data_IF_106286178894
#
_entry.id   IF_106286178894
#
_cell.length_a   1.000
_cell.length_b   1.000
_cell.length_c   1.000
_cell.angle_alpha   90.00
_cell.angle_beta   90.00
_cell.angle_gamma   90.00
#
_symmetry.space_group_name_H-M   'P 1'
#
loop_
_entity.id
_entity.type
_entity.pdbx_description
1 polymer ?
#
# COMPACT_ATOMS: atom_id res chain seq x y z
N UNK A 1 14.18 1.24 -3.00
CA UNK A 1 13.60 1.44 -2.15
C UNK A 1 12.24 1.68 -2.02
N UNK A 2 11.21 1.28 -1.97
CA UNK A 2 9.61 1.50 -1.75
C UNK A 2 9.13 3.06 -1.56
N UNK A 3 8.57 3.76 -1.73
CA UNK A 3 7.88 4.84 -1.16
C UNK A 3 6.56 4.65 -1.01
N UNK A 4 6.01 4.59 0.23
CA UNK A 4 4.48 4.57 0.53
C UNK A 4 4.06 6.44 1.09
N UNK A 5 3.54 7.29 -0.25
CA UNK A 5 2.98 8.61 0.04
C UNK A 5 1.48 8.48 0.24
N UNK A 6 1.70 8.88 1.91
CA UNK A 6 0.02 9.56 2.21
C UNK A 6 -0.22 10.62 1.90
N UNK A 7 -1.24 11.20 1.75
CA UNK A 7 -2.06 12.49 1.76
C UNK A 7 -3.39 12.31 1.68
N UNK A 8 -4.07 12.91 2.33
CA UNK A 8 -5.68 12.94 2.78
C UNK A 8 -6.51 11.54 2.83
N UNK A 9 -7.06 11.33 1.66
CA UNK A 9 -7.84 10.30 1.23
C UNK A 9 -7.02 9.87 0.08
N UNK A 10 -5.39 10.05 -0.23
CA UNK A 10 -5.03 9.22 -1.11
C UNK A 10 -3.70 8.31 -0.64
N UNK A 11 -3.29 7.19 -0.98
CA UNK A 11 -2.25 6.53 -1.10
C UNK A 11 -1.56 6.22 -2.24
N UNK A 12 -0.22 6.83 -2.50
CA UNK A 12 0.53 5.86 -3.51
C UNK A 12 1.50 5.51 -3.25
N UNK A 13 2.13 4.61 -4.11
CA UNK A 13 3.34 3.45 -3.31
C UNK A 13 3.57 2.91 -4.78
N UNK A 14 5.39 3.65 -4.34
CA UNK A 14 6.19 3.83 -5.66
C UNK A 14 7.46 2.54 -5.74
N UNK A 15 7.57 1.83 -6.42
CA UNK A 15 9.14 1.19 -6.47
C UNK A 15 8.91 -0.15 -6.03
N UNK A 16 7.46 -0.56 -5.95
CA UNK A 16 7.44 -2.56 -5.24
C UNK A 16 7.75 -3.14 -6.31
N UNK A 17 8.06 -3.11 -7.71
CA UNK A 17 8.24 -3.88 -8.74
C UNK A 17 9.74 -3.56 -9.36
N UNK A 18 10.63 -3.37 -8.64
CA UNK A 18 11.42 -3.34 -9.71
C UNK A 18 12.79 -4.52 -8.96
N UNK A 19 13.13 -5.40 -9.84
CA UNK A 19 13.58 -6.98 -9.42
C UNK A 19 14.83 -6.15 -9.25
N UNK A 20 15.43 -6.08 -8.24
CA UNK A 20 17.08 -5.99 -7.13
C UNK A 20 16.99 -6.97 -6.60
N UNK A 21 18.34 -6.84 -5.81
CA UNK A 21 19.39 -7.85 -5.58
C UNK A 21 18.34 -9.14 -4.59
N UNK A 22 19.06 -9.89 -3.98
CA UNK A 22 18.18 -11.32 -2.94
C UNK A 22 18.50 -10.44 -1.98
N UNK A 23 16.90 -10.53 -1.58
CA UNK A 23 16.16 -9.80 -0.18
C UNK A 23 15.19 -8.64 -1.04
N UNK A 24 15.59 -7.78 -1.65
CA UNK A 24 14.49 -7.12 -1.66
C UNK A 24 13.61 -7.63 -2.50
N UNK A 25 13.79 -8.24 -3.46
CA UNK A 25 12.38 -9.06 -3.79
C UNK A 25 11.25 -9.70 -2.70
N UNK A 26 12.05 -10.22 -1.59
CA UNK A 26 10.78 -10.45 -0.55
C UNK A 26 10.32 -8.72 0.29
N UNK A 27 10.69 -7.64 0.24
CA UNK A 27 10.18 -6.84 0.70
C UNK A 27 8.79 -6.17 -0.01
N UNK A 28 9.41 -6.06 -1.74
CA UNK A 28 8.60 -6.08 -2.90
C UNK A 28 7.47 -7.14 -2.52
N UNK A 29 7.85 -8.10 -2.37
CA UNK A 29 6.60 -9.15 -2.31
C UNK A 29 5.39 -8.95 -1.18
N UNK A 30 5.98 -8.70 0.05
CA UNK A 30 5.51 -8.16 1.22
C UNK A 30 4.36 -6.50 1.11
N UNK A 31 5.14 -6.04 0.29
CA UNK A 31 3.98 -4.90 0.18
C UNK A 31 3.48 -4.98 -0.45
N UNK A 32 3.30 -5.77 -2.05
CA UNK A 32 2.26 -6.26 -3.27
C UNK A 32 1.26 -7.05 -2.28
N UNK A 33 1.65 -8.18 -1.15
CA UNK A 33 1.13 -9.03 -0.63
C UNK A 33 -0.44 -8.38 0.57
N UNK A 34 0.55 -7.00 1.01
CA UNK A 34 -0.46 -6.49 2.24
C UNK A 34 -1.36 -5.14 1.06
N UNK A 35 -0.73 -4.81 0.39
CA UNK A 35 -1.48 -3.48 -0.26
C UNK A 35 -2.50 -4.65 -1.16
N UNK A 36 -2.35 -5.34 -2.22
CA UNK A 36 -3.53 -6.14 -3.04
C UNK A 36 -4.27 -6.45 -2.33
N UNK A 37 -4.11 -7.63 -1.19
CA UNK A 37 -4.83 -7.95 -0.43
C UNK A 37 -5.96 -7.23 -0.05
N UNK A 38 -5.90 -6.08 0.87
CA UNK A 38 -6.32 -5.04 1.50
C UNK A 38 -7.42 -4.25 -0.05
N UNK A 39 -6.64 -4.02 -1.00
CA UNK A 39 -7.95 -3.49 -2.11
C UNK A 39 -8.80 -4.32 -2.86
N UNK A 40 -8.50 -5.54 -2.49
CA UNK A 40 -9.06 -6.70 -3.08
C UNK A 40 -10.26 -6.84 -1.77
N UNK A 41 -9.89 -7.24 -0.64
CA UNK A 41 -11.07 -7.24 0.60
C UNK A 41 -12.51 -5.86 0.39
N UNK A 42 -11.04 -4.56 0.37
CA UNK A 42 -12.02 -3.69 0.01
C UNK A 42 -13.28 -3.77 -1.32
N UNK A 43 -12.90 -3.99 -1.89
CA UNK A 43 -13.69 -4.17 -3.34
C UNK A 43 -14.76 -5.36 -2.87
N UNK A 44 -14.30 -6.54 -2.31
CA UNK A 44 -15.21 -7.50 -1.74
C UNK A 44 -16.45 -6.84 -1.13
N UNK A 45 -16.02 -5.63 -0.41
CA UNK A 45 -17.10 -5.49 0.81
C UNK A 45 -18.13 -4.09 -0.07
N UNK A 46 -17.40 -3.17 -0.46
CA UNK A 46 -18.25 -2.13 -1.19
C UNK A 46 -17.00 -1.61 -2.57
N UNK A 47 -17.08 -2.52 -3.95
CA UNK A 47 -16.67 -2.03 -4.93
C UNK A 47 -16.61 -0.50 -5.27
N UNK A 48 -17.40 0.57 -4.87
CA UNK A 48 -17.19 1.76 -5.16
C UNK A 48 -16.66 2.88 -3.74
N UNK A 49 -16.20 2.00 -3.07
CA UNK A 49 -15.51 2.78 -1.79
C UNK A 49 -14.03 3.41 -1.67
N UNK A 50 -13.26 2.76 -3.28
CA UNK A 50 -11.94 3.33 -3.96
C UNK A 50 -12.04 3.48 -5.27
N UNK A 51 -10.85 3.99 -5.41
CA UNK A 51 -10.35 4.11 -7.05
C UNK A 51 -9.06 3.69 -6.49
N UNK A 52 -8.83 2.77 -7.47
CA UNK A 52 -7.36 2.11 -7.37
C UNK A 52 -6.44 2.21 -9.31
N UNK A 53 -5.35 2.00 -9.10
CA UNK A 53 -4.49 1.77 -9.85
C UNK A 53 -3.27 1.37 -9.56
N UNK A 54 -3.10 0.15 -11.21
CA UNK A 54 -1.67 -0.49 -10.83
C UNK A 54 -0.68 -0.26 -11.93
N UNK A 55 0.04 0.44 -11.92
CA UNK A 55 0.82 0.77 -13.15
C UNK A 55 2.37 0.26 -12.59
N UNK A 56 2.44 -1.46 -13.29
CA UNK A 56 3.62 -1.67 -12.86
C UNK A 56 4.49 -1.24 -11.62
N UNK A 57 5.04 -0.23 -11.52
CA UNK A 57 6.12 -0.07 -10.50
C UNK A 57 5.03 1.10 -9.72
N UNK A 58 3.69 1.19 -9.68
CA UNK A 58 3.30 2.63 -8.80
C UNK A 58 1.32 1.92 -8.50
N UNK A 59 1.41 1.83 -7.79
CA UNK A 59 -0.06 1.59 -7.19
C UNK A 59 -0.20 3.09 -6.21
N UNK A 60 -1.55 3.41 -6.93
CA UNK A 60 -2.14 4.83 -6.30
C UNK A 60 -3.68 4.26 -5.47
N UNK A 61 -4.31 4.57 -4.94
CA UNK A 61 -5.46 4.49 -3.92
C UNK A 61 -5.91 5.71 -3.78
N UNK A 62 -7.02 5.46 -3.64
CA UNK A 62 -7.72 6.87 -4.03
C UNK A 62 -9.39 6.53 -3.20
N UNK A 63 -9.62 6.92 -1.77
CA UNK A 63 -10.81 6.69 -0.72
C UNK A 63 -11.24 7.63 -1.43
N UNK A 64 -12.92 6.86 -1.32
CA UNK A 64 -14.35 8.01 -2.70
C UNK A 64 -15.23 7.71 -1.57
N UNK A 65 -15.27 6.75 -0.48
CA UNK A 65 -16.13 6.98 0.41
C UNK A 65 -15.77 6.88 1.79
N UNK A 66 -16.07 7.34 2.94
CA UNK A 66 -16.09 7.43 4.74
C UNK A 66 -16.78 6.27 4.82
N UNK A 67 -16.32 5.51 4.74
CA UNK A 67 -17.00 3.95 5.68
C UNK A 67 -16.01 3.16 6.52
N UNK A 68 -16.67 2.71 7.58
CA UNK A 68 -16.39 2.31 8.75
C UNK A 68 -15.38 1.13 8.46
N UNK A 69 -15.87 0.08 7.66
CA UNK A 69 -14.89 -0.80 7.20
C UNK A 69 -13.64 -0.41 5.73
N UNK A 70 -13.74 0.06 4.97
CA UNK A 70 -12.75 0.97 4.17
C UNK A 70 -11.90 1.34 4.66
N UNK A 71 -12.07 1.83 5.87
CA UNK A 71 -11.15 3.20 6.63
C UNK A 71 -10.58 1.87 7.48
N UNK A 72 -10.98 1.18 8.03
CA UNK A 72 -10.00 0.01 9.24
C UNK A 72 -9.19 -0.81 8.16
N UNK A 73 -9.68 -1.58 6.96
CA UNK A 73 -8.66 -2.12 6.00
C UNK A 73 -7.73 -1.04 5.77
N UNK A 74 -7.69 0.18 5.39
CA UNK A 74 -6.63 1.29 5.11
C UNK A 74 -5.97 1.15 5.79
N UNK A 75 -6.65 1.53 7.65
CA UNK A 75 -5.89 1.97 8.47
C UNK A 75 -4.94 0.78 9.07
N UNK A 76 -5.51 -0.22 8.65
CA UNK A 76 -4.53 -1.59 9.31
C UNK A 76 -3.13 -2.00 7.76
N UNK A 77 -3.62 -1.75 6.53
CA UNK A 77 -2.69 -1.71 5.95
C UNK A 77 -1.65 -0.81 5.87
N UNK A 78 -1.92 0.40 6.55
CA UNK A 78 -0.89 1.64 6.62
C UNK A 78 -0.04 0.87 7.99
N UNK A 79 -0.62 0.54 9.17
CA UNK A 79 0.14 -0.13 10.18
C UNK A 79 1.15 -1.19 10.02
N UNK A 80 0.66 -2.11 9.00
CA UNK A 80 1.11 -3.07 8.64
C UNK A 80 2.68 -2.51 7.47
N UNK A 81 2.38 -1.82 7.14
CA UNK A 81 3.63 -1.06 6.12
C UNK A 81 4.56 -0.44 7.08
N UNK A 82 4.28 0.21 8.13
CA UNK A 82 4.65 1.00 9.21
C UNK A 82 5.92 0.23 9.77
N UNK A 83 4.96 -0.98 10.49
CA UNK A 83 5.73 -2.35 10.99
C UNK A 83 6.61 -3.46 9.96
N UNK A 84 6.38 -3.14 8.71
CA UNK A 84 7.45 -3.58 7.59
C UNK A 84 8.52 -2.32 7.39
N UNK A 85 8.64 -1.24 7.86
CA UNK A 85 9.50 -0.12 7.64
C UNK A 85 10.41 -0.07 9.01
N UNK A 86 9.72 -0.40 10.00
CA UNK A 86 10.64 -0.49 11.23
C UNK A 86 11.53 -2.11 10.79
N UNK A 87 11.37 -2.94 10.28
CA UNK A 87 11.82 -3.75 10.10
C UNK A 87 13.25 -4.06 8.63
N UNK A 88 12.58 -3.26 8.08
CA UNK A 88 13.51 -2.60 6.19
C UNK A 88 13.57 -1.47 6.11
N UNK A 89 13.83 -0.92 7.37
CA UNK A 89 14.30 0.70 6.79
C UNK A 89 15.24 1.18 5.91
N UNK A 90 15.76 0.16 5.08
CA UNK A 90 16.19 0.82 4.01
C UNK A 90 15.74 0.08 2.53
N UNK A 91 14.60 0.20 2.60
CA UNK A 91 14.02 -1.05 1.93
C UNK A 91 12.66 0.00 1.25
N UNK A 92 12.19 -0.12 2.03
CA UNK A 92 10.68 1.07 2.30
C UNK A 92 10.64 2.17 2.59
N UNK A 93 9.88 3.54 2.70
CA UNK A 93 9.86 4.80 3.38
C UNK A 93 8.51 5.02 3.21
N UNK A 94 7.65 5.31 4.76
CA UNK A 94 6.83 6.05 4.72
C UNK A 94 6.67 7.32 4.84
N UNK A 95 6.05 8.04 4.61
CA UNK A 95 5.95 9.85 4.19
C UNK A 95 4.62 10.39 3.99
N UNK A 96 4.34 11.31 5.29
CA UNK A 96 2.79 11.26 5.26
C UNK A 96 2.71 12.88 4.96
N UNK A 97 1.72 13.94 4.59
CA UNK A 97 1.67 14.80 3.92
C UNK A 97 0.78 15.52 4.35
#
# INVERSE_FOLDING_TARGET
MIKVEIENNKIEIKGHANYDDYGKDIVCASVSSIVITTINAIIEFDPESIYYEDLNNRILIEKLKDDDITNKLINNMIELLEELEESYKDNIKIIRR
#
